data_IF_042178746430
#
_entry.id   IF_042178746430
#
_cell.length_a   1.000
_cell.length_b   1.000
_cell.length_c   1.000
_cell.angle_alpha   90.00
_cell.angle_beta   90.00
_cell.angle_gamma   90.00
#
_symmetry.space_group_name_H-M   'P 1'
#
loop_
_entity.id
_entity.type
_entity.pdbx_description
1 polymer ?
#
# COMPACT_ATOMS: atom_id res chain seq x y z
N UNK A 1 -10.50 -62.64 -12.56
CA UNK A 1 -11.32 -62.16 -11.65
C UNK A 1 -10.53 -61.58 -10.83
N UNK A 2 -10.61 -60.37 -10.68
CA UNK A 2 -11.14 -59.09 -11.84
C UNK A 2 -10.13 -57.83 -11.55
N UNK A 3 -11.07 -56.76 -12.58
CA UNK A 3 -10.43 -55.47 -12.99
C UNK A 3 -10.29 -54.59 -12.03
N UNK A 4 -9.36 -53.50 -12.06
CA UNK A 4 -9.58 -52.45 -11.26
C UNK A 4 -8.60 -51.89 -12.17
N UNK A 5 -9.00 -51.04 -13.51
CA UNK A 5 -9.89 -49.58 -13.73
C UNK A 5 -9.16 -48.39 -12.84
N UNK A 6 -8.60 -47.35 -13.78
CA UNK A 6 -8.52 -45.97 -13.42
C UNK A 6 -7.66 -45.29 -12.93
N UNK A 7 -6.11 -44.80 -12.62
CA UNK A 7 -5.42 -43.96 -11.83
C UNK A 7 -5.73 -42.79 -12.98
N UNK A 8 -6.46 -42.25 -13.64
CA UNK A 8 -6.35 -41.11 -14.68
C UNK A 8 -6.68 -39.82 -13.78
N UNK A 9 -5.36 -39.08 -14.22
CA UNK A 9 -5.69 -37.87 -14.17
C UNK A 9 -5.85 -36.97 -12.83
N UNK A 10 -5.60 -36.82 -11.73
CA UNK A 10 -6.21 -35.06 -10.91
C UNK A 10 -4.49 -34.59 -10.48
N UNK A 11 -3.82 -34.14 -11.72
CA UNK A 11 -2.63 -33.10 -11.39
C UNK A 11 -3.64 -31.71 -11.61
N UNK A 12 -5.05 -31.31 -10.83
CA UNK A 12 -5.63 -30.30 -11.15
C UNK A 12 -4.26 -29.10 -11.30
N UNK A 13 -4.00 -28.64 -12.26
CA UNK A 13 -3.10 -27.48 -12.29
C UNK A 13 -4.08 -26.81 -11.91
N UNK A 14 -3.35 -25.34 -10.40
CA UNK A 14 -4.13 -24.20 -10.14
C UNK A 14 -4.12 -23.29 -11.42
N UNK A 15 -4.85 -23.83 -12.45
CA UNK A 15 -4.96 -22.76 -13.30
C UNK A 15 -5.16 -21.31 -12.68
N UNK A 16 -4.21 -20.41 -12.72
CA UNK A 16 -4.50 -19.11 -12.27
C UNK A 16 -5.35 -18.87 -12.77
N UNK A 17 -6.35 -18.52 -12.62
CA UNK A 17 -7.86 -17.74 -13.07
C UNK A 17 -7.12 -16.22 -14.03
N UNK A 18 -6.43 -16.38 -15.28
CA UNK A 18 -6.35 -15.38 -16.61
C UNK A 18 -7.61 -15.10 -16.68
N UNK A 19 -7.32 -13.88 -16.31
CA UNK A 19 -8.51 -12.50 -16.44
C UNK A 19 -8.05 -11.93 -17.58
N UNK A 20 -8.75 -12.81 -19.14
CA UNK A 20 -8.72 -12.48 -20.02
C UNK A 20 -9.40 -11.09 -20.20
N UNK A 21 -8.86 -9.90 -19.72
CA UNK A 21 -9.66 -8.71 -20.15
C UNK A 21 -10.71 -8.58 -21.51
N UNK A 22 -11.46 -8.67 -21.25
CA UNK A 22 -12.70 -8.96 -22.51
C UNK A 22 -12.53 -7.06 -22.65
N UNK A 23 -12.45 -6.45 -21.92
CA UNK A 23 -12.72 -4.85 -22.61
C UNK A 23 -11.64 -3.97 -22.41
N UNK A 24 -10.55 -4.02 -23.44
CA UNK A 24 -9.26 -3.22 -23.31
C UNK A 24 -9.79 -1.32 -23.80
N UNK A 25 -9.29 -0.49 -22.79
CA UNK A 25 -9.45 0.79 -22.74
C UNK A 25 -8.12 1.78 -23.08
N UNK A 26 -8.89 2.43 -23.48
CA UNK A 26 -7.55 3.48 -24.24
C UNK A 26 -7.58 4.59 -22.91
N UNK A 27 -8.60 4.74 -22.22
CA UNK A 27 -9.27 6.00 -21.30
C UNK A 27 -9.65 5.66 -20.30
N UNK A 28 -9.87 5.30 -18.74
CA UNK A 28 -10.81 5.03 -18.17
C UNK A 28 -12.47 6.27 -17.96
N UNK A 29 -13.15 5.77 -19.38
CA UNK A 29 -14.30 5.41 -18.77
C UNK A 29 -15.13 4.96 -18.42
N UNK A 30 -15.45 5.07 -17.06
CA UNK A 30 -16.86 4.12 -16.37
C UNK A 30 -15.93 4.03 -14.79
N UNK A 31 -14.53 4.73 -14.35
CA UNK A 31 -14.37 3.78 -12.61
C UNK A 31 -14.77 4.80 -11.96
N UNK A 32 -15.41 6.19 -12.35
CA UNK A 32 -15.81 7.41 -10.75
C UNK A 32 -16.26 6.63 -9.79
N UNK A 33 -17.49 5.65 -9.98
CA UNK A 33 -18.57 4.61 -9.43
C UNK A 33 -17.82 3.64 -8.83
N UNK A 34 -17.29 2.95 -9.44
CA UNK A 34 -16.13 1.70 -8.67
C UNK A 34 -15.03 2.22 -7.43
N UNK A 35 -14.63 3.59 -8.11
CA UNK A 35 -13.98 3.94 -7.04
C UNK A 35 -14.38 4.76 -6.01
N UNK A 36 -15.19 5.39 -6.12
CA UNK A 36 -15.91 6.49 -5.02
C UNK A 36 -16.27 5.11 -4.28
N UNK A 37 -17.16 3.94 -4.69
CA UNK A 37 -17.30 2.93 -3.56
C UNK A 37 -16.24 2.26 -2.81
N UNK A 38 -15.17 2.03 -3.55
CA UNK A 38 -13.86 1.36 -3.26
C UNK A 38 -13.35 2.37 -2.08
N UNK A 39 -13.18 4.01 -2.00
CA UNK A 39 -12.89 4.91 -1.07
C UNK A 39 -13.93 5.22 -0.07
N UNK A 40 -14.88 4.79 -0.54
CA UNK A 40 -16.31 5.21 0.84
C UNK A 40 -15.94 3.76 2.06
N UNK A 41 -15.55 2.82 1.43
CA UNK A 41 -15.11 1.41 2.17
C UNK A 41 -13.86 1.60 2.45
N UNK A 42 -13.21 2.46 2.48
CA UNK A 42 -11.38 2.67 3.13
C UNK A 42 -10.62 1.94 2.71
N UNK A 43 -10.60 1.42 1.07
CA UNK A 43 -10.00 -0.26 0.56
C UNK A 43 -9.40 0.65 0.06
N UNK A 44 -9.59 1.79 -0.88
CA UNK A 44 -8.15 2.43 -1.54
C UNK A 44 -7.31 3.45 -0.88
N UNK A 45 -5.97 3.77 -0.59
CA UNK A 45 -5.27 4.70 0.13
C UNK A 45 -6.17 6.30 -0.55
N UNK A 46 -5.68 6.58 0.66
CA UNK A 46 -6.05 8.37 0.90
C UNK A 46 -4.92 9.08 -0.46
N UNK A 47 -5.22 9.41 -1.15
CA UNK A 47 -4.14 10.41 -1.78
C UNK A 47 -3.46 11.26 -0.44
N UNK A 48 -2.19 11.45 -0.84
CA UNK A 48 -1.65 12.07 0.11
C UNK A 48 -2.50 13.81 0.53
N UNK A 49 -2.73 13.86 1.38
CA UNK A 49 -3.04 14.82 1.87
C UNK A 49 -1.60 16.29 2.07
N UNK A 50 -1.42 16.99 1.46
CA UNK A 50 -0.56 17.77 1.54
C UNK A 50 -0.78 18.70 2.70
N UNK A 51 0.50 18.52 3.66
CA UNK A 51 0.43 19.05 4.78
C UNK A 51 1.03 20.18 4.68
N UNK A 52 0.49 21.37 4.89
CA UNK A 52 1.72 22.85 4.76
C UNK A 52 2.04 23.22 6.16
N UNK A 53 2.36 22.25 7.07
CA UNK A 53 3.35 22.65 8.21
C UNK A 53 4.80 22.32 7.45
N UNK A 54 5.53 22.74 7.91
CA UNK A 54 6.92 22.17 7.86
C UNK A 54 7.06 20.43 8.46
N UNK A 55 7.40 20.26 7.17
CA UNK A 55 7.63 18.19 8.30
C UNK A 55 8.99 18.40 9.42
N UNK A 56 8.30 17.47 10.27
CA UNK A 56 9.67 17.40 10.90
C UNK A 56 10.82 16.59 10.00
N UNK A 57 11.67 16.93 9.25
CA UNK A 57 12.81 16.57 8.09
C UNK A 57 13.37 15.55 9.07
N UNK A 58 13.96 15.48 10.14
CA UNK A 58 14.28 14.77 11.12
C UNK A 58 13.85 14.34 12.63
N UNK A 59 14.59 13.18 13.29
CA UNK A 59 14.08 12.69 14.63
C UNK A 59 14.47 13.75 15.62
N UNK A 60 15.57 14.78 15.89
CA UNK A 60 15.50 15.65 16.68
C UNK A 60 14.41 16.84 16.29
N UNK A 61 13.49 16.33 15.60
CA UNK A 61 12.34 17.92 15.44
C UNK A 61 10.98 16.87 16.14
N UNK A 62 11.06 15.86 16.93
CA UNK A 62 10.51 15.70 17.65
C UNK A 62 9.45 16.84 18.40
N UNK A 63 8.04 17.40 18.26
CA UNK A 63 7.47 18.35 18.68
C UNK A 63 6.12 17.63 19.23
N UNK A 64 6.35 17.89 20.67
CA UNK A 64 4.90 17.72 21.80
C UNK A 64 3.50 18.39 21.37
N UNK A 65 3.98 19.71 21.00
CA UNK A 65 2.85 20.51 21.08
C UNK A 65 2.48 20.10 19.18
N UNK A 66 2.57 19.84 18.42
CA UNK A 66 1.92 19.20 17.17
C UNK A 66 0.40 18.85 17.24
N UNK A 67 -0.35 19.47 16.82
CA UNK A 67 -1.73 18.55 16.31
C UNK A 67 -1.59 17.54 15.18
N UNK A 68 -0.36 17.37 14.52
CA UNK A 68 -0.62 16.17 13.48
C UNK A 68 -0.12 14.81 14.90
N UNK A 69 -0.79 13.79 14.01
CA UNK A 69 -0.19 12.69 15.66
C UNK A 69 1.08 12.41 14.77
N UNK A 70 1.39 12.42 13.58
CA UNK A 70 3.03 11.78 13.20
C UNK A 70 3.99 12.59 14.05
N UNK A 71 3.99 13.84 13.94
CA UNK A 71 4.73 14.38 15.02
C UNK A 71 5.09 14.17 16.26
N UNK A 72 4.00 14.10 17.21
CA UNK A 72 3.52 13.84 18.73
C UNK A 72 3.66 12.31 18.81
N UNK A 73 3.71 11.24 17.92
CA UNK A 73 3.93 10.10 18.12
C UNK A 73 5.70 9.75 18.75
N UNK A 74 5.71 8.79 19.64
CA UNK A 74 7.64 8.25 20.11
C UNK A 74 7.63 7.78 18.85
N UNK A 75 6.99 7.01 17.75
CA UNK A 75 8.04 6.83 16.81
C UNK A 75 7.59 7.54 15.31
N UNK A 76 7.73 8.88 15.66
CA UNK A 76 7.46 10.00 14.66
C UNK A 76 7.79 9.51 13.03
N UNK A 77 7.22 9.87 12.41
CA UNK A 77 7.02 9.41 10.78
C UNK A 77 6.87 11.13 9.59
N UNK A 78 7.29 10.43 8.42
CA UNK A 78 6.80 11.44 7.77
C UNK A 78 6.22 10.97 6.48
N UNK A 79 5.28 11.57 5.80
CA UNK A 79 4.83 11.18 4.88
C UNK A 79 5.47 10.95 3.87
N UNK A 80 5.64 10.27 2.83
CA UNK A 80 6.69 10.38 1.65
C UNK A 80 5.52 9.98 0.37
N UNK A 81 5.52 10.97 -0.72
CA UNK A 81 4.48 10.62 -1.90
C UNK A 81 5.22 10.13 -2.65
N UNK A 82 4.75 8.28 -2.74
CA UNK A 82 5.07 7.35 -3.63
C UNK A 82 4.01 7.62 -5.13
N UNK A 83 4.71 7.74 -6.48
CA UNK A 83 4.25 7.76 -7.50
C UNK A 83 4.45 6.03 -8.24
N UNK A 84 3.49 5.61 -9.13
CA UNK A 84 3.04 4.85 -9.74
C UNK A 84 2.55 4.66 -10.57
N UNK A 85 2.71 5.18 -12.17
CA UNK A 85 2.13 5.64 -12.99
C UNK A 85 1.20 3.99 -13.55
N UNK A 86 1.72 2.71 -12.82
CA UNK A 86 0.69 2.28 -13.34
C UNK A 86 -0.46 1.34 -12.64
N UNK A 87 -0.41 2.17 -10.83
CA UNK A 87 -1.75 1.85 -10.44
C UNK A 87 -2.55 3.33 -10.26
N UNK A 88 -3.34 2.99 -10.08
CA UNK A 88 -4.44 4.27 -9.80
C UNK A 88 -5.22 3.79 -8.03
N UNK A 89 -5.09 5.30 -7.32
CA UNK A 89 -4.83 6.30 -7.49
C UNK A 89 -2.99 6.23 -7.58
N UNK A 90 -2.66 6.86 -8.71
CA UNK A 90 -1.18 6.34 -8.96
C UNK A 90 -0.13 7.81 -8.49
N UNK A 91 -0.44 8.52 -7.29
CA UNK A 91 0.20 9.04 -6.04
C UNK A 91 -0.79 8.20 -4.86
N UNK A 92 -0.16 7.80 -3.85
CA UNK A 92 -0.09 7.56 -2.75
C UNK A 92 1.13 7.91 -1.98
N UNK A 93 0.33 8.06 -0.12
CA UNK A 93 1.33 8.37 0.81
C UNK A 93 2.16 7.31 1.04
N UNK A 94 2.99 7.61 1.66
CA UNK A 94 3.90 6.04 2.98
C UNK A 94 4.78 7.34 3.77
N UNK A 95 4.48 5.99 4.88
CA UNK A 95 5.03 6.29 6.24
C UNK A 95 6.66 6.34 6.18
N UNK A 96 7.20 6.87 6.62
CA UNK A 96 8.97 7.05 6.47
C UNK A 96 9.22 7.10 8.21
N UNK A 97 9.87 6.54 8.89
CA UNK A 97 9.94 7.00 10.44
C UNK A 97 11.28 7.78 10.10
N UNK A 98 11.39 8.74 11.40
CA UNK A 98 12.23 9.52 11.34
C UNK A 98 13.45 8.94 12.38
N UNK A 99 13.31 8.62 12.94
CA UNK A 99 14.05 7.81 14.36
C UNK A 99 14.32 6.09 13.71
N UNK A 100 15.63 5.95 14.19
CA UNK A 100 15.63 5.03 14.45
C UNK A 100 15.59 3.81 15.55
N UNK A 101 15.63 4.89 16.98
CA UNK A 101 14.96 4.09 17.96
C UNK A 101 13.81 5.26 18.52
N UNK A 102 13.38 5.15 19.63
CA UNK A 102 11.94 5.51 20.20
C UNK A 102 12.08 7.11 20.85
N UNK A 103 11.57 8.22 20.97
CA UNK A 103 11.35 9.41 21.74
C UNK A 103 11.14 8.64 23.28
N UNK A 104 11.92 8.43 24.17
CA UNK A 104 11.78 8.31 25.36
C UNK A 104 11.82 9.38 26.13
N UNK A 105 10.89 10.12 27.29
CA UNK A 105 11.56 11.54 27.72
C UNK A 105 11.81 12.15 27.13
N UNK A 106 11.93 12.38 25.65
CA UNK A 106 11.95 14.04 24.57
C UNK A 106 13.08 13.70 24.16
N UNK A 107 14.02 12.53 24.63
CA UNK A 107 15.28 12.28 23.85
C UNK A 107 15.08 10.65 23.01
N UNK A 108 15.60 10.45 21.95
CA UNK A 108 15.74 9.42 20.96
C UNK A 108 16.27 8.66 22.13
N UNK A 109 15.74 7.19 22.09
CA UNK A 109 16.12 5.60 22.91
C UNK A 109 16.34 4.40 21.78
N UNK A 110 17.58 4.45 21.89
CA UNK A 110 18.33 3.24 21.04
C UNK A 110 18.07 1.68 21.39
N UNK A 111 17.22 1.90 22.93
CA UNK A 111 17.18 0.06 23.19
C UNK A 111 15.55 -0.16 22.92
N UNK A 112 14.64 0.61 22.23
CA UNK A 112 13.33 0.65 21.04
C UNK A 112 14.27 0.69 19.85
N UNK A 113 13.08 0.31 18.56
CA UNK A 113 13.06 0.74 17.26
C UNK A 113 11.83 1.33 16.99
N UNK A 114 11.71 2.53 16.09
CA UNK A 114 10.85 2.71 15.47
C UNK A 114 10.38 1.76 13.65
N UNK A 115 9.30 1.20 13.72
CA UNK A 115 9.29 0.13 12.72
C UNK A 115 7.95 0.31 11.92
N UNK A 116 7.76 0.37 11.20
CA UNK A 116 6.94 0.91 10.36
C UNK A 116 5.61 -0.09 10.20
N UNK A 117 4.22 0.77 10.36
CA UNK A 117 3.32 -0.20 10.23
C UNK A 117 2.81 -0.16 9.18
N UNK A 118 2.17 -1.60 8.69
CA UNK A 118 2.34 -1.75 7.06
C UNK A 118 0.64 -2.20 6.69
N UNK A 119 -0.43 -1.83 5.75
CA UNK A 119 -2.05 -1.98 5.85
C UNK A 119 -1.79 -2.52 4.43
N UNK A 120 -2.45 -3.11 4.23
CA UNK A 120 -2.62 -3.98 2.83
C UNK A 120 -3.99 -2.88 2.17
N UNK A 121 -3.83 -1.88 1.12
CA UNK A 121 -4.85 -1.02 -0.07
C UNK A 121 -4.75 -1.80 -1.14
N UNK A 122 -6.34 -2.01 -1.29
CA UNK A 122 -6.27 -2.12 -2.99
C UNK A 122 -6.37 -0.63 -3.94
N UNK A 123 -5.72 -1.38 -5.23
CA UNK A 123 -5.57 -0.38 -6.12
C UNK A 123 -6.15 -1.12 -7.45
N UNK A 124 -6.27 -0.24 -8.72
CA UNK A 124 -6.38 -0.92 -9.84
C UNK A 124 -5.01 -0.59 -10.75
N UNK A 125 -4.35 -1.53 -11.22
CA UNK A 125 -3.10 -1.69 -11.52
C UNK A 125 -3.64 -1.87 -13.34
N UNK A 126 -3.17 -0.82 -14.53
CA UNK A 126 -3.19 -0.89 -15.49
C UNK A 126 -2.28 -2.31 -16.03
N UNK A 127 -3.05 -3.36 -17.11
CA UNK A 127 -2.52 -4.63 -17.61
C UNK A 127 -2.51 -4.23 -19.00
N UNK A 128 -1.66 -3.82 -19.90
CA UNK A 128 -1.83 -4.03 -21.30
C UNK A 128 -1.99 -4.81 -21.72
N UNK A 129 -3.13 -4.78 -23.25
CA UNK A 129 -3.59 -5.37 -24.30
C UNK A 129 -2.62 -6.51 -25.00
N UNK A 130 -2.51 -7.29 -24.81
CA UNK A 130 -1.69 -8.08 -25.76
C UNK A 130 -1.80 -7.81 -27.31
N UNK A 131 -2.88 -8.18 -27.76
CA UNK A 131 -3.82 -7.60 -28.98
C UNK A 131 -3.91 -6.28 -29.55
N UNK A 132 -3.60 -5.28 -28.44
CA UNK A 132 -4.33 -3.90 -29.01
C UNK A 132 -3.00 -2.98 -28.16
N UNK A 133 -2.08 -2.56 -29.47
CA UNK A 133 -0.61 -1.93 -28.59
C UNK A 133 -1.72 -0.78 -28.23
N UNK A 134 -0.60 0.44 -27.17
CA UNK A 134 -1.65 0.66 -26.28
C UNK A 134 -2.56 1.13 -25.86
N UNK A 135 -3.26 -0.09 -25.69
CA UNK A 135 -4.48 -0.10 -25.03
C UNK A 135 -4.14 -0.63 -23.51
N UNK A 136 -5.01 -0.79 -22.38
CA UNK A 136 -4.61 -1.67 -21.35
C UNK A 136 -5.99 -1.94 -20.67
N UNK A 137 -6.58 -2.97 -19.69
CA UNK A 137 -7.56 -3.33 -19.07
C UNK A 137 -6.97 -3.11 -17.12
N UNK A 138 -8.13 -3.12 -16.54
CA UNK A 138 -7.78 -2.75 -15.18
C UNK A 138 -7.64 -4.59 -14.44
N UNK A 139 -6.56 -4.25 -13.50
CA UNK A 139 -6.77 -5.57 -12.25
C UNK A 139 -6.85 -5.10 -11.54
N UNK A 140 -7.61 -5.57 -10.08
CA UNK A 140 -7.55 -5.21 -8.84
C UNK A 140 -6.24 -5.82 -8.19
N UNK A 141 -5.09 -4.74 -7.96
CA UNK A 141 -3.87 -5.00 -6.86
C UNK A 141 -4.01 -4.98 -5.61
N UNK A 142 -3.24 -5.77 -4.82
CA UNK A 142 -3.45 -5.22 -3.55
C UNK A 142 -1.78 -4.78 -2.91
N UNK A 143 -1.65 -3.81 -2.77
CA UNK A 143 -0.18 -3.50 -2.30
C UNK A 143 -0.53 -2.95 -0.76
N UNK A 144 0.91 -3.78 -0.24
CA UNK A 144 1.60 -3.26 1.10
C UNK A 144 1.90 -1.93 1.14
N UNK A 145 1.14 -1.13 1.99
CA UNK A 145 1.27 0.72 2.13
C UNK A 145 2.17 0.81 3.83
N UNK A 146 2.83 1.46 3.90
CA UNK A 146 3.57 1.97 5.44
C UNK A 146 2.49 3.24 5.55
N UNK A 147 2.09 2.92 6.40
CA UNK A 147 0.74 4.08 7.23
C UNK A 147 1.07 4.36 8.39
N UNK A 148 2.23 4.29 9.16
CA UNK A 148 2.24 5.14 10.65
C UNK A 148 3.70 4.28 10.68
N UNK A 149 4.41 4.83 11.65
CA UNK A 149 5.46 4.25 12.56
C UNK A 149 5.02 4.01 13.82
N UNK A 150 5.63 2.59 14.67
CA UNK A 150 5.18 2.35 15.81
C UNK A 150 6.51 1.87 16.79
N UNK A 151 7.06 2.18 18.19
CA UNK A 151 7.54 2.04 18.50
C UNK A 151 7.37 -0.31 19.11
N UNK A 152 8.72 -0.62 18.83
CA UNK A 152 8.62 -1.82 19.80
C UNK A 152 10.18 -1.84 20.36
N UNK A 153 9.98 -3.07 21.23
CA UNK A 153 10.98 -3.98 21.77
C UNK A 153 12.03 -4.34 20.80
N UNK A 154 13.00 -4.31 20.84
CA UNK A 154 13.68 -5.36 20.13
C UNK A 154 13.95 -6.80 19.95
N UNK A 155 13.81 -7.56 19.25
CA UNK A 155 13.89 -9.27 18.93
C UNK A 155 14.85 -9.67 19.75
N UNK A 156 15.40 -10.40 20.68
CA UNK A 156 16.04 -11.07 21.39
C UNK A 156 16.98 -12.25 20.48
#
# INVERSE_FOLDING_TARGET
MGPLLLFGLYVFMLSGSKVEGKNCFIECKGQKKVLRTLFQAGLLPTQPVIHHHPPADSCQAFARTSKDISHRSLSPWRTRTVVNPDLYPNKYGEAECLCDGCIINGVENHSYNSVPVVRTHLFLKRIPCLRQPGKYSWAFEYVPVKVACTCVVPVQ
#
